data_IF_887033969904
#
_entry.id   IF_887033969904
#
_cell.length_a   1.000
_cell.length_b   1.000
_cell.length_c   1.000
_cell.angle_alpha   90.00
_cell.angle_beta   90.00
_cell.angle_gamma   90.00
#
_symmetry.space_group_name_H-M   'P 1'
#
loop_
_entity.id
_entity.type
_entity.pdbx_description
1 polymer ?
#
# COMPACT_ATOMS: atom_id res chain seq x y z
N UNK A 1 -5.68 -9.80 11.36
CA UNK A 1 -4.61 -9.39 12.83
C UNK A 1 -6.18 -9.41 13.63
N UNK A 2 -5.56 -9.58 14.70
CA UNK A 2 -6.55 -9.82 15.98
C UNK A 2 -5.51 -8.78 16.79
N UNK A 3 -6.72 -8.29 17.36
CA UNK A 3 -6.63 -7.45 18.72
C UNK A 3 -6.28 -8.02 19.60
N UNK A 4 -4.99 -7.77 20.41
CA UNK A 4 -4.72 -8.88 21.58
C UNK A 4 -5.95 -8.87 22.96
N UNK A 5 -5.89 -7.01 23.18
CA UNK A 5 -6.96 -6.67 24.47
C UNK A 5 -8.57 -7.36 24.37
N UNK A 6 -8.93 -7.51 22.70
CA UNK A 6 -10.31 -7.43 22.33
C UNK A 6 -10.77 -8.76 21.96
N UNK A 7 -9.66 -9.42 21.50
CA UNK A 7 -10.30 -10.90 20.42
C UNK A 7 -10.26 -10.40 19.07
N UNK A 8 -10.85 -8.82 18.90
CA UNK A 8 -11.80 -8.58 17.61
C UNK A 8 -10.56 -8.89 16.08
N UNK A 9 -11.12 -9.39 15.30
CA UNK A 9 -10.39 -9.85 14.52
C UNK A 9 -10.41 -9.19 13.00
N UNK A 10 -9.67 -8.36 12.10
CA UNK A 10 -9.73 -7.71 11.20
C UNK A 10 -9.33 -8.22 10.11
N UNK A 11 -10.24 -8.71 8.90
CA UNK A 11 -9.48 -9.27 7.43
C UNK A 11 -8.90 -8.25 7.04
N UNK A 12 -7.69 -8.55 6.42
CA UNK A 12 -7.27 -7.39 5.35
C UNK A 12 -6.31 -8.36 4.33
N UNK A 13 -6.38 -7.55 3.24
CA UNK A 13 -6.31 -9.09 2.07
C UNK A 13 -4.61 -8.76 1.65
N UNK A 14 -3.97 -8.50 2.91
CA UNK A 14 -2.20 -9.10 2.27
C UNK A 14 -1.31 -8.54 3.86
N UNK A 15 -0.47 -8.43 3.83
CA UNK A 15 0.39 -8.38 4.90
C UNK A 15 0.69 -7.03 5.37
N UNK A 16 -0.26 -6.31 6.81
CA UNK A 16 -0.31 -5.22 7.15
C UNK A 16 1.38 -4.78 7.13
N UNK A 17 1.43 -3.56 7.10
CA UNK A 17 2.95 -2.78 7.44
C UNK A 17 2.30 -1.46 8.53
N UNK A 18 2.74 -1.67 9.47
CA UNK A 18 2.55 -0.51 10.49
C UNK A 18 3.27 0.57 9.80
N UNK A 19 2.80 1.77 10.72
CA UNK A 19 3.68 2.93 10.01
C UNK A 19 4.53 3.44 11.15
N UNK A 20 5.52 4.05 11.10
CA UNK A 20 6.43 4.29 12.33
C UNK A 20 6.02 4.54 13.67
N UNK A 21 4.81 5.44 14.00
CA UNK A 21 4.10 5.85 14.99
C UNK A 21 2.84 4.57 15.28
N UNK A 22 2.98 3.63 14.26
CA UNK A 22 1.82 2.81 15.06
C UNK A 22 0.21 3.44 14.38
N UNK A 23 0.18 4.42 14.02
CA UNK A 23 -1.64 5.16 13.40
C UNK A 23 -1.81 4.65 12.49
N UNK A 24 -1.06 3.89 11.95
CA UNK A 24 -1.69 3.61 10.38
C UNK A 24 -1.19 1.95 10.14
N UNK A 25 -1.73 1.57 9.18
CA UNK A 25 -1.35 0.52 8.73
C UNK A 25 -1.52 0.39 6.80
N UNK A 26 -0.49 0.17 6.32
CA UNK A 26 -0.66 -0.24 4.93
C UNK A 26 -0.40 -1.41 4.55
N UNK A 27 -1.36 -2.06 3.50
CA UNK A 27 -1.60 -3.37 3.00
C UNK A 27 -1.74 -3.16 1.45
N UNK A 28 -0.64 -3.69 0.52
CA UNK A 28 -0.68 -4.32 -0.79
C UNK A 28 -1.08 -5.64 -0.87
N UNK A 29 -2.18 -5.48 -1.60
CA UNK A 29 -2.77 -6.74 -2.01
C UNK A 29 -2.28 -7.21 -3.84
N UNK A 30 -1.66 -7.90 -4.30
CA UNK A 30 -1.66 -8.10 -5.51
C UNK A 30 -1.91 -10.10 -5.34
N UNK A 31 -2.84 -10.06 -6.17
CA UNK A 31 -3.10 -11.51 -7.13
C UNK A 31 -2.34 -11.67 -7.96
N UNK A 32 -1.24 -12.24 -8.02
CA UNK A 32 -0.05 -12.64 -8.68
C UNK A 32 -0.47 -14.03 -9.52
N UNK A 33 -1.34 -15.08 -9.03
CA UNK A 33 -1.65 -16.23 -9.46
C UNK A 33 -2.82 -17.23 -9.65
N UNK A 34 -3.95 -16.23 -9.27
CA UNK A 34 -5.31 -16.89 -8.97
C UNK A 34 -6.70 -16.31 -9.81
N UNK A 35 -6.04 -14.58 -9.81
CA UNK A 35 -7.23 -13.60 -10.25
C UNK A 35 -8.30 -13.27 -10.01
N UNK A 36 -8.54 -14.04 -8.29
CA UNK A 36 -9.19 -13.98 -7.33
C UNK A 36 -9.18 -12.46 -6.69
N UNK A 37 -8.39 -11.88 -6.33
CA UNK A 37 -7.75 -10.69 -5.69
C UNK A 37 -8.06 -9.23 -6.42
N UNK A 38 -8.56 -8.06 -6.43
CA UNK A 38 -7.94 -6.91 -6.87
C UNK A 38 -6.58 -6.49 -6.55
N UNK A 39 -5.91 -5.75 -7.57
CA UNK A 39 -4.61 -5.33 -6.84
C UNK A 39 -5.11 -3.95 -6.41
N UNK A 40 -4.81 -4.30 -4.54
CA UNK A 40 -5.77 -3.25 -4.13
C UNK A 40 -4.24 -2.67 -3.00
N UNK A 41 -4.16 -1.15 -2.97
CA UNK A 41 -3.50 -0.63 -1.86
C UNK A 41 -4.29 -0.19 -0.91
N UNK A 42 -4.57 -0.29 0.51
CA UNK A 42 -5.14 0.46 1.57
C UNK A 42 -4.44 0.76 2.31
N UNK A 43 -4.91 2.11 3.34
CA UNK A 43 -4.39 2.48 4.47
C UNK A 43 -5.56 2.47 5.17
N UNK A 44 -5.32 2.43 6.69
CA UNK A 44 -5.81 2.03 7.89
C UNK A 44 -5.69 2.78 8.53
N UNK A 45 -6.29 3.67 9.48
CA UNK A 45 -6.40 4.02 10.87
C UNK A 45 -6.13 3.44 11.79
N UNK A 46 -5.16 3.05 12.81
CA UNK A 46 -5.46 2.34 14.02
C UNK A 46 -6.57 2.93 15.08
N UNK A 47 -7.69 2.82 15.23
CA UNK A 47 -8.39 2.74 16.35
C UNK A 47 -7.66 2.30 17.94
N UNK A 48 -8.37 1.96 18.89
CA UNK A 48 -7.97 1.49 20.40
C UNK A 48 -8.95 -0.06 20.06
N UNK A 49 -10.03 0.03 19.39
CA UNK A 49 -10.51 -1.50 19.57
C UNK A 49 -10.98 -1.44 17.95
N UNK A 50 -10.67 -0.99 16.42
CA UNK A 50 -10.76 -1.00 14.88
C UNK A 50 -9.97 -0.77 14.40
N UNK A 51 -10.25 -1.03 13.16
CA UNK A 51 -9.17 -0.75 11.62
C UNK A 51 -10.71 0.62 11.42
N UNK A 52 -10.14 1.48 11.02
CA UNK A 52 -11.00 2.19 10.08
C UNK A 52 -10.18 2.62 9.09
N UNK A 53 -10.68 2.01 7.26
CA UNK A 53 -9.85 2.14 6.23
C UNK A 53 -10.19 3.79 6.00
N UNK A 54 -9.00 4.17 5.33
CA UNK A 54 -9.18 5.97 5.41
C UNK A 54 -8.65 6.38 4.04
N UNK A 55 -8.32 5.14 3.20
CA UNK A 55 -7.70 5.39 2.10
C UNK A 55 -7.65 3.93 1.50
N UNK A 56 -8.04 4.22 -0.03
CA UNK A 56 -7.76 2.93 -0.66
C UNK A 56 -7.52 3.04 -2.29
N UNK A 57 -6.74 2.64 -3.20
CA UNK A 57 -7.06 2.62 -4.53
C UNK A 57 -6.81 1.44 -5.57
N UNK A 58 -7.80 1.14 -6.19
CA UNK A 58 -7.49 -0.22 -7.40
C UNK A 58 -6.68 -0.24 -8.39
N UNK A 59 -5.85 -0.26 -8.83
CA UNK A 59 -5.20 0.02 -9.86
C UNK A 59 -5.53 -0.87 -11.10
N UNK A 60 -5.79 -0.35 -12.53
CA UNK A 60 -6.08 -1.56 -13.11
C UNK A 60 -4.67 -1.76 -14.12
N UNK A 61 -4.05 -1.14 -14.05
CA UNK A 61 -2.68 -1.27 -14.55
C UNK A 61 -1.36 -1.36 -14.57
N UNK A 62 -1.62 -1.66 -13.19
CA UNK A 62 -0.33 -1.93 -12.12
C UNK A 62 -0.81 -2.61 -10.81
N UNK A 63 0.23 -3.01 -10.27
CA UNK A 63 -0.08 -4.16 -8.73
C UNK A 63 0.67 -3.79 -8.19
N UNK A 64 0.42 -3.19 -6.89
CA UNK A 64 1.52 -2.86 -5.66
C UNK A 64 2.27 -4.39 -4.96
N UNK A 65 3.04 -3.46 -5.81
CA UNK A 65 4.63 -4.77 -5.07
C UNK A 65 4.93 -4.24 -3.84
N UNK A 66 5.95 -4.78 -3.50
CA UNK A 66 7.07 -4.33 -1.92
C UNK A 66 6.40 -2.68 -1.37
N UNK A 67 6.00 -2.30 -0.43
CA UNK A 67 5.63 -1.19 0.11
C UNK A 67 6.94 -0.91 1.70
N UNK A 68 6.77 0.07 1.53
CA UNK A 68 7.65 0.71 2.79
C UNK A 68 7.00 2.05 3.51
N UNK A 69 7.39 2.25 4.67
CA UNK A 69 7.14 3.78 5.08
C UNK A 69 8.31 4.35 5.27
N UNK A 70 8.43 5.77 4.99
CA UNK A 70 9.38 6.36 4.78
C UNK A 70 9.29 7.50 6.11
N UNK A 71 8.01 7.43 6.50
CA UNK A 71 8.07 8.46 7.80
C UNK A 71 6.37 8.06 8.42
N UNK A 72 5.62 8.70 9.35
CA UNK A 72 4.31 8.63 9.92
C UNK A 72 3.11 8.76 9.24
N UNK A 73 3.84 9.93 7.78
CA UNK A 73 3.26 10.19 7.00
C UNK A 73 2.84 10.22 5.57
N UNK A 74 4.46 8.73 5.03
CA UNK A 74 4.91 8.46 3.51
C UNK A 74 5.13 7.83 3.62
N UNK A 75 4.15 6.73 2.46
CA UNK A 75 4.62 5.57 2.27
C UNK A 75 5.02 4.85 0.72
N UNK A 76 6.05 4.84 0.53
CA UNK A 76 6.81 4.37 -0.94
C UNK A 76 6.27 2.81 -1.10
N UNK A 77 6.01 2.61 -2.42
CA UNK A 77 5.22 1.79 -2.75
C UNK A 77 6.02 1.34 -4.48
N UNK A 78 6.37 0.13 -4.53
CA UNK A 78 6.59 -0.01 -5.80
C UNK A 78 5.61 -0.33 -6.82
N UNK A 79 5.68 0.10 -7.90
CA UNK A 79 4.70 -0.59 -8.78
C UNK A 79 5.05 -1.79 -9.44
N UNK A 80 4.54 -2.66 -9.84
CA UNK A 80 4.83 -3.96 -10.97
C UNK A 80 3.58 -4.06 -11.45
N UNK A 81 3.98 -4.80 -12.87
CA UNK A 81 2.80 -6.06 -13.58
C UNK A 81 3.73 -6.51 -14.19
N UNK A 82 2.54 -7.39 -14.43
CA UNK A 82 3.05 -8.61 -15.39
C UNK A 82 3.16 -8.32 -16.73
N UNK A 83 4.44 -8.84 -17.12
CA UNK A 83 4.65 -9.07 -18.63
C UNK A 83 3.73 -9.66 -19.51
N UNK A 84 3.44 -9.36 -20.68
CA UNK A 84 2.68 -9.75 -21.47
C UNK A 84 3.30 -11.25 -22.41
N UNK A 85 4.42 -10.87 -22.20
CA UNK A 85 5.28 -11.63 -23.52
C UNK A 85 5.55 -13.24 -22.31
N UNK A 86 6.42 -12.65 -21.28
CA UNK A 86 6.73 -13.77 -20.07
C UNK A 86 6.15 -14.44 -19.18
N UNK A 87 5.24 -13.66 -18.59
CA UNK A 87 4.03 -14.03 -17.71
C UNK A 87 4.83 -13.64 -16.45
N UNK A 88 5.94 -13.04 -16.57
CA UNK A 88 6.81 -12.46 -15.25
C UNK A 88 6.40 -11.55 -15.00
N UNK A 89 7.13 -11.32 -13.26
CA UNK A 89 6.35 -9.95 -13.02
C UNK A 89 7.84 -8.83 -12.95
N UNK A 90 7.17 -7.76 -13.94
CA UNK A 90 8.39 -6.50 -14.30
C UNK A 90 8.04 -4.83 -13.03
N UNK A 91 9.08 -4.63 -12.59
CA UNK A 91 8.96 -3.51 -11.89
C UNK A 91 8.89 -2.42 -12.77
N UNK A 92 7.94 -1.57 -12.55
CA UNK A 92 7.57 -0.54 -13.47
C UNK A 92 9.10 1.06 -12.48
N UNK A 93 8.52 1.70 -10.97
CA UNK A 93 8.92 2.41 -10.71
C UNK A 93 8.23 2.41 -9.27
N UNK A 94 9.16 3.52 -8.55
CA UNK A 94 8.41 3.62 -7.64
C UNK A 94 7.35 4.83 -7.20
N UNK A 95 6.39 4.95 -6.71
CA UNK A 95 5.48 5.97 -5.99
C UNK A 95 5.51 6.18 -4.69
N UNK A 96 4.86 7.36 -4.57
CA UNK A 96 4.70 7.74 -2.70
C UNK A 96 3.26 7.88 -2.86
N UNK A 97 2.28 7.08 -1.39
CA UNK A 97 1.59 7.77 -0.83
C UNK A 97 1.89 8.63 0.10
N UNK A 98 0.84 10.00 0.61
CA UNK A 98 1.24 11.05 1.21
C UNK A 98 0.11 11.34 1.77
N UNK A 99 0.23 11.65 3.24
CA UNK A 99 -1.05 12.50 3.97
C UNK A 99 -0.48 14.22 4.09
N UNK A 100 -1.85 14.54 2.91
CA UNK A 100 -1.60 16.13 2.85
C UNK A 100 -2.89 16.54 3.40
N UNK A 101 -3.18 17.54 4.04
CA UNK A 101 -3.75 18.38 5.17
C UNK A 101 -5.47 16.95 5.46
N UNK A 102 -4.88 16.03 6.18
CA UNK A 102 -5.71 15.16 6.23
C UNK A 102 -6.19 14.60 5.31
N UNK A 103 -5.97 14.34 3.98
CA UNK A 103 -6.23 13.16 2.85
C UNK A 103 -4.62 13.06 2.46
N UNK A 104 -4.73 10.66 2.00
CA UNK A 104 -3.90 10.72 1.81
C UNK A 104 -4.19 10.48 -0.06
N UNK A 105 -3.17 11.06 -0.93
CA UNK A 105 -2.33 10.93 -2.03
C UNK A 105 -1.63 10.25 -2.50
N UNK A 106 -1.94 9.13 -3.66
CA UNK A 106 -0.72 9.21 -4.49
C UNK A 106 -0.39 10.33 -5.28
N UNK A 107 1.23 10.16 -4.75
CA UNK A 107 2.19 11.37 -5.78
C UNK A 107 3.22 10.44 -6.73
N UNK A 108 3.02 10.94 -7.81
CA UNK A 108 4.51 10.36 -8.35
C UNK A 108 5.56 10.57 -8.10
N UNK A 109 6.92 9.83 -7.87
CA UNK A 109 7.89 10.25 -7.54
C UNK A 109 8.21 11.15 -8.47
N UNK A 110 8.69 12.43 -8.29
CA UNK A 110 9.28 13.20 -9.24
C UNK A 110 11.20 12.67 -8.64
N UNK A 111 11.82 12.37 -10.48
CA UNK A 111 12.84 11.99 -10.64
C UNK A 111 13.95 13.46 -10.01
N UNK A 112 14.13 13.06 -9.40
CA UNK A 112 15.50 14.24 -8.67
C UNK A 112 15.67 14.13 -10.00
N UNK A 113 15.92 15.75 -10.46
CA UNK A 113 16.32 16.74 -11.45
C UNK A 113 17.73 16.34 -10.98
N UNK A 114 18.21 15.79 -11.90
CA UNK A 114 19.85 15.85 -11.48
C UNK A 114 20.34 17.32 -12.56
N UNK A 115 20.26 18.10 -12.06
CA UNK A 115 20.84 19.58 -12.91
C UNK A 115 21.77 19.52 -12.42
N UNK A 116 23.31 19.33 -12.76
CA UNK A 116 24.34 19.64 -12.83
C UNK A 116 25.30 19.35 -13.76
#
# INVERSE_FOLDING_TARGET
>A
MINAASGKRAFVDGVPIPSPDANYLAVASADLTAGYNPNRLSLWLVRADALEKVWSIEPTDWSPGPIRWLGSTTLQVLRTRVDPQTGEDITLDTVTVELEAGVWRLVESKQASNSR
#
